data_IF_563651359421
#
_entry.id   IF_563651359421
#
_cell.length_a   1.000
_cell.length_b   1.000
_cell.length_c   1.000
_cell.angle_alpha   90.00
_cell.angle_beta   90.00
_cell.angle_gamma   90.00
#
_symmetry.space_group_name_H-M   'P 1'
#
loop_
_entity.id
_entity.type
_entity.pdbx_description
1 polymer ?
#
# COMPACT_ATOMS: atom_id res chain seq x y z
N UNK A 1 5.00 29.75 -12.87
CA UNK A 1 4.55 29.23 -11.77
C UNK A 1 5.90 28.48 -11.55
N UNK A 2 6.13 29.03 -10.39
CA UNK A 2 7.89 29.00 -9.75
C UNK A 2 7.41 28.02 -8.33
N UNK A 3 7.68 26.76 -8.72
CA UNK A 3 7.83 25.64 -7.61
C UNK A 3 9.18 25.91 -7.40
N UNK A 4 9.38 26.47 -5.99
CA UNK A 4 10.83 26.27 -5.51
C UNK A 4 11.45 25.05 -5.81
N UNK A 5 12.87 24.92 -5.83
CA UNK A 5 13.05 23.60 -5.80
C UNK A 5 12.90 22.84 -4.54
N UNK A 6 12.63 21.74 -4.34
CA UNK A 6 12.67 20.76 -2.74
C UNK A 6 14.02 20.74 -2.85
N UNK A 7 15.04 21.27 -1.23
CA UNK A 7 15.72 21.17 -0.73
C UNK A 7 16.12 20.52 0.12
N UNK A 8 15.42 19.73 0.70
CA UNK A 8 15.70 18.86 1.76
C UNK A 8 15.93 17.14 1.58
N UNK A 9 16.77 16.97 2.69
CA UNK A 9 16.70 15.60 2.30
C UNK A 9 15.96 14.26 2.61
N UNK A 10 15.59 13.65 1.55
CA UNK A 10 14.80 12.52 1.83
C UNK A 10 15.54 10.78 2.63
N UNK A 11 14.70 10.36 3.73
CA UNK A 11 15.21 9.44 4.49
C UNK A 11 14.73 8.63 4.07
N UNK A 12 15.27 7.33 2.96
CA UNK A 12 14.56 5.93 2.69
C UNK A 12 14.45 4.98 4.15
N UNK A 13 13.06 4.53 4.16
CA UNK A 13 13.23 3.35 5.37
C UNK A 13 12.95 1.66 4.70
N UNK A 14 13.25 0.62 5.01
CA UNK A 14 12.37 -0.24 4.41
C UNK A 14 11.37 -0.84 4.71
N UNK A 15 10.99 -0.28 6.13
CA UNK A 15 9.42 -0.42 6.66
C UNK A 15 9.37 0.47 7.44
N UNK A 16 7.90 0.00 7.68
CA UNK A 16 6.87 0.75 8.57
C UNK A 16 5.96 0.10 9.69
N UNK A 17 5.77 0.75 10.47
CA UNK A 17 4.21 -0.37 11.32
C UNK A 17 3.14 0.59 11.28
N UNK A 18 1.83 -0.20 11.16
CA UNK A 18 0.84 0.61 10.62
C UNK A 18 0.29 -0.29 12.06
N UNK A 19 -0.38 0.77 12.71
CA UNK A 19 -1.38 0.42 13.96
C UNK A 19 -2.57 0.54 13.63
N UNK A 20 -3.60 -0.43 13.58
CA UNK A 20 -5.13 0.03 13.58
C UNK A 20 -6.02 -0.75 14.78
N UNK A 21 -7.36 -0.37 14.55
CA UNK A 21 -8.15 -1.42 15.44
C UNK A 21 -8.56 -2.52 14.99
N UNK A 22 -8.84 -3.73 15.01
CA UNK A 22 -9.68 -5.00 14.58
C UNK A 22 -10.99 -5.30 15.26
N UNK A 23 -11.92 -4.93 14.99
CA UNK A 23 -12.94 -5.37 15.93
C UNK A 23 -13.72 -6.42 15.87
N UNK A 24 -13.07 -7.07 14.80
CA UNK A 24 -13.59 -8.53 14.64
C UNK A 24 -12.00 -9.49 15.76
N UNK A 25 -10.89 -9.23 15.42
CA UNK A 25 -9.67 -9.87 16.14
C UNK A 25 -9.29 -9.23 17.67
N UNK A 26 -9.83 -10.43 18.55
CA UNK A 26 -9.99 -9.87 20.08
C UNK A 26 -8.96 -10.11 20.53
N UNK A 27 -7.78 -10.40 19.85
CA UNK A 27 -6.42 -10.78 20.19
C UNK A 27 -4.92 -10.18 20.67
N UNK A 28 -5.54 -9.10 21.19
CA UNK A 28 -4.88 -7.94 21.86
C UNK A 28 -5.45 -6.67 22.47
N UNK A 29 -4.56 -6.82 23.83
CA UNK A 29 -4.85 -5.25 24.35
C UNK A 29 -5.79 -4.53 24.19
N UNK A 30 -7.18 -4.03 23.96
CA UNK A 30 -7.94 -3.34 24.03
C UNK A 30 -8.18 -3.33 21.87
N UNK A 31 -8.15 -4.36 21.56
CA UNK A 31 -8.50 -5.08 20.16
C UNK A 31 -7.31 -3.87 19.07
N UNK A 32 -6.27 -3.82 19.57
CA UNK A 32 -5.09 -2.75 18.52
C UNK A 32 -4.29 -4.03 17.69
N UNK A 33 -3.95 -3.62 16.55
CA UNK A 33 -3.32 -4.55 16.14
C UNK A 33 -1.97 -3.88 15.37
N UNK A 34 -0.80 -4.60 15.57
CA UNK A 34 0.25 -3.87 14.31
C UNK A 34 0.62 -4.55 13.42
N UNK A 35 0.75 -4.68 12.31
CA UNK A 35 1.72 -4.35 11.47
C UNK A 35 2.82 -4.02 10.97
N UNK A 36 3.57 -5.53 10.70
CA UNK A 36 5.08 -4.25 9.77
C UNK A 36 5.27 -4.28 8.48
N UNK A 37 5.13 -3.48 7.78
CA UNK A 37 4.90 -3.22 6.44
C UNK A 37 6.53 -3.48 5.76
N UNK A 38 6.80 -4.46 4.96
CA UNK A 38 8.38 -4.00 4.14
C UNK A 38 7.98 -3.87 2.98
N UNK A 39 8.83 -2.96 2.57
CA UNK A 39 9.67 -2.12 1.16
C UNK A 39 11.12 -2.52 0.84
N UNK A 40 11.60 -3.91 0.89
CA UNK A 40 13.30 -3.60 1.60
C UNK A 40 13.28 -4.58 0.00
N UNK A 41 14.17 -3.50 -0.71
CA UNK A 41 14.66 -3.86 -2.09
C UNK A 41 15.95 -5.47 -1.99
N UNK A 42 16.43 -5.90 -1.04
CA UNK A 42 16.83 -7.27 -1.12
C UNK A 42 17.14 -7.88 0.57
N UNK A 43 15.73 -8.77 0.37
CA UNK A 43 15.34 -9.64 1.18
C UNK A 43 16.79 -10.94 2.13
N UNK A 44 17.06 -10.92 2.42
CA UNK A 44 18.37 -11.94 2.99
C UNK A 44 19.06 -11.99 1.23
N UNK A 45 19.52 -10.91 1.28
CA UNK A 45 20.54 -11.18 -0.38
C UNK A 45 19.82 -11.75 -1.37
N UNK A 46 18.40 -11.78 -1.47
CA UNK A 46 17.29 -12.66 -2.53
C UNK A 46 16.71 -11.24 -2.94
N UNK A 47 15.71 -12.03 -3.31
CA UNK A 47 14.69 -10.83 -4.15
C UNK A 47 14.06 -9.74 -3.52
N UNK A 48 13.19 -8.67 -3.59
CA UNK A 48 12.82 -7.94 -3.31
C UNK A 48 11.59 -7.99 -2.03
N UNK A 49 11.55 -7.79 -1.00
CA UNK A 49 10.08 -7.95 -0.80
C UNK A 49 9.27 -6.91 -0.21
N UNK A 50 8.30 -7.06 -1.07
CA UNK A 50 7.41 -5.36 -1.41
C UNK A 50 6.15 -6.01 -0.73
N UNK A 51 5.25 -5.55 0.16
CA UNK A 51 4.31 -5.86 0.68
C UNK A 51 3.18 -4.85 0.32
N UNK A 52 2.18 -5.72 -0.12
CA UNK A 52 0.78 -5.39 -0.83
C UNK A 52 -0.23 -4.82 0.74
N UNK A 53 -0.64 -3.60 0.55
CA UNK A 53 -1.32 -3.04 1.69
C UNK A 53 -2.74 -2.31 1.12
N UNK A 54 -3.62 -2.66 2.01
CA UNK A 54 -4.96 -1.56 1.44
C UNK A 54 -4.66 -0.12 2.08
N UNK A 55 -5.30 0.35 1.44
CA UNK A 55 -5.24 2.44 1.11
C UNK A 55 -6.64 2.78 0.90
N UNK A 56 -6.89 3.72 1.97
CA UNK A 56 -8.15 4.42 1.64
C UNK A 56 -8.73 4.76 0.92
N UNK A 57 -9.05 5.06 0.11
CA UNK A 57 -9.26 5.98 -1.03
C UNK A 57 -10.50 6.70 -1.07
N UNK A 58 -11.74 5.90 -0.72
CA UNK A 58 -12.98 6.58 -0.43
C UNK A 58 -13.69 6.01 0.50
N UNK A 59 -13.87 6.79 2.04
CA UNK A 59 -14.42 6.27 3.17
C UNK A 59 -15.82 6.43 2.95
N UNK A 60 -16.51 7.00 1.80
CA UNK A 60 -17.81 6.65 1.61
C UNK A 60 -18.20 5.61 1.05
N UNK A 61 -17.42 5.17 0.27
CA UNK A 61 -18.05 3.50 -0.58
C UNK A 61 -17.49 2.41 0.56
N UNK A 62 -18.79 1.27 0.84
CA UNK A 62 -18.48 0.33 1.44
C UNK A 62 -18.12 -0.49 1.14
N UNK A 63 -17.11 -1.42 2.29
CA UNK A 63 -16.24 -2.96 1.87
C UNK A 63 -15.13 -2.40 1.08
N UNK A 64 -14.77 -3.21 0.36
CA UNK A 64 -13.34 -3.24 -0.98
C UNK A 64 -13.78 -2.19 -1.89
N UNK A 65 -14.53 -1.82 -2.15
CA UNK A 65 -14.94 -0.51 -3.05
C UNK A 65 -14.12 0.86 -2.80
N UNK A 66 -14.43 0.87 -0.96
CA UNK A 66 -13.89 2.38 -0.28
C UNK A 66 -12.16 2.09 -0.75
N UNK A 67 -11.55 1.03 -0.49
CA UNK A 67 -10.43 0.71 -0.37
C UNK A 67 -9.65 0.22 -1.86
N UNK A 68 -8.33 0.80 -1.98
CA UNK A 68 -7.26 0.45 -3.15
C UNK A 68 -6.30 -0.79 -2.75
N UNK A 69 -5.44 -1.54 -3.45
CA UNK A 69 -4.65 -2.34 -3.51
C UNK A 69 -3.63 -1.47 -3.85
N UNK A 70 -2.83 -1.79 -2.91
CA UNK A 70 -1.34 -1.29 -3.95
C UNK A 70 0.00 -1.98 -3.39
N UNK A 71 1.19 -2.16 -3.92
CA UNK A 71 2.57 -2.71 -3.44
C UNK A 71 3.21 -1.55 -2.94
N UNK A 72 3.94 -1.84 -1.92
CA UNK A 72 4.89 -0.64 -1.43
C UNK A 72 5.87 -0.91 -1.97
N UNK A 73 6.63 0.09 -2.85
CA UNK A 73 7.98 -0.07 -3.47
C UNK A 73 9.20 0.77 -2.77
N UNK A 74 8.65 1.61 -2.05
CA UNK A 74 9.84 2.53 -1.36
C UNK A 74 8.92 3.07 0.07
N UNK A 75 9.28 2.87 1.23
CA UNK A 75 8.90 4.48 1.71
C UNK A 75 9.91 5.02 2.50
N UNK A 76 9.57 6.53 2.53
CA UNK A 76 10.08 7.61 2.52
C UNK A 76 9.85 8.51 3.45
N UNK A 77 10.46 9.52 3.99
CA UNK A 77 10.45 10.76 4.12
C UNK A 77 11.29 11.69 4.36
N UNK A 78 10.12 13.07 4.63
CA UNK A 78 11.13 14.03 4.35
C UNK A 78 10.14 15.79 5.33
N UNK A 79 11.21 16.52 4.89
CA UNK A 79 11.20 17.02 5.72
C UNK A 79 10.32 18.69 4.94
N UNK A 80 8.73 19.13 5.28
CA UNK A 80 8.71 20.42 4.44
C UNK A 80 7.45 21.22 5.73
N UNK A 81 7.79 22.57 5.46
CA UNK A 81 7.50 23.67 6.63
C UNK A 81 7.38 22.86 7.91
N UNK A 82 8.64 22.53 8.39
CA UNK A 82 9.04 22.04 9.65
C UNK A 82 8.32 20.92 10.21
N UNK A 83 8.07 19.90 9.65
CA UNK A 83 6.84 19.03 9.53
C UNK A 83 7.51 17.91 8.73
N UNK A 84 7.54 16.84 9.39
CA UNK A 84 8.02 15.36 9.17
C UNK A 84 7.04 15.01 7.79
N UNK A 85 6.92 15.11 7.03
CA UNK A 85 5.77 14.08 6.03
C UNK A 85 6.24 12.34 5.81
N UNK A 86 5.86 11.55 6.16
CA UNK A 86 6.12 10.31 5.56
C UNK A 86 5.05 9.46 4.33
N UNK A 87 5.73 9.16 3.85
CA UNK A 87 5.06 9.16 2.03
C UNK A 87 5.57 7.64 1.55
N UNK A 88 4.67 6.89 0.83
CA UNK A 88 4.85 5.61 0.51
C UNK A 88 4.83 5.73 -1.60
N UNK A 89 6.03 5.36 -2.16
CA UNK A 89 5.80 4.86 -3.31
C UNK A 89 5.11 3.13 -3.55
N UNK A 90 3.65 3.73 -3.83
CA UNK A 90 3.40 2.32 -4.13
C UNK A 90 3.03 2.06 -5.65
N UNK A 91 2.98 0.67 -6.04
CA UNK A 91 2.51 0.31 -7.28
C UNK A 91 0.84 -0.01 -7.42
N UNK A 92 -0.50 0.90 -7.99
CA UNK A 92 -1.66 -0.17 -7.71
C UNK A 92 -1.81 -1.04 -8.65
N UNK A 93 -3.29 -1.53 -7.88
CA UNK A 93 -3.51 -2.89 -8.67
C UNK A 93 -5.49 -2.41 -8.46
N UNK A 94 -5.96 -2.86 -9.29
CA UNK A 94 -6.82 -3.27 -9.80
C UNK A 94 -7.97 -4.15 -9.69
N UNK A 95 -9.19 -4.21 -9.57
CA UNK A 95 -9.68 -5.19 -8.97
C UNK A 95 -10.55 -5.55 -10.70
N UNK A 96 -9.93 -7.24 -10.91
CA UNK A 96 -10.79 -7.74 -11.86
C UNK A 96 -11.93 -8.30 -11.65
N UNK A 97 -13.06 -7.74 -12.42
CA UNK A 97 -14.42 -8.07 -12.78
C UNK A 97 -15.09 -7.12 -11.67
N UNK A 98 -16.33 -7.38 -11.41
CA UNK A 98 -17.40 -6.69 -10.69
C UNK A 98 -17.74 -7.93 -9.30
N UNK A 99 -17.07 -8.76 -9.15
CA UNK A 99 -18.01 -9.65 -7.71
C UNK A 99 -16.62 -10.39 -7.73
N UNK A 100 -16.48 -11.22 -6.30
CA UNK A 100 -15.18 -12.10 -5.89
C UNK A 100 -15.72 -13.39 -6.96
N UNK A 101 -14.61 -13.89 -6.65
CA UNK A 101 -14.12 -15.28 -7.51
C UNK A 101 -15.44 -16.32 -6.66
N UNK A 102 -16.10 -17.39 -8.03
CA UNK A 102 -16.92 -17.73 -7.07
C UNK A 102 -16.53 -19.09 -6.81
N UNK A 103 -15.67 -19.12 -6.88
CA UNK A 103 -14.93 -20.78 -6.24
C UNK A 103 -14.08 -20.32 -4.79
N UNK A 104 -13.58 -18.97 -4.58
CA UNK A 104 -12.61 -18.92 -3.50
C UNK A 104 -13.83 -17.77 -2.43
N UNK A 105 -14.69 -17.18 -2.93
CA UNK A 105 -14.96 -16.11 -2.60
C UNK A 105 -13.80 -14.65 -2.38
N UNK A 106 -12.91 -14.83 -3.10
CA UNK A 106 -11.96 -13.79 -2.93
C UNK A 106 -11.97 -12.86 -3.82
N UNK A 107 -11.84 -11.75 -3.81
CA UNK A 107 -11.35 -10.55 -4.86
C UNK A 107 -9.79 -10.77 -5.64
N UNK A 108 -10.25 -10.58 -6.89
CA UNK A 108 -9.07 -10.80 -7.82
C UNK A 108 -8.35 -9.29 -8.24
N UNK A 109 -7.00 -9.16 -7.94
CA UNK A 109 -6.53 -8.07 -8.48
C UNK A 109 -5.75 -8.53 -9.11
N UNK A 110 -5.14 -7.10 -9.76
CA UNK A 110 -3.98 -7.41 -10.70
C UNK A 110 -3.15 -6.07 -10.83
N UNK A 111 -2.03 -6.27 -11.50
CA UNK A 111 -0.53 -4.51 -11.57
C UNK A 111 -1.80 -3.83 -12.84
N UNK A 112 -1.62 -2.86 -11.99
CA UNK A 112 -2.25 -1.41 -13.11
C UNK A 112 -1.64 -0.92 -13.85
N UNK A 113 -1.71 -0.21 -14.64
CA UNK A 113 -0.55 0.35 -15.83
C UNK A 113 -1.53 1.75 -16.38
N UNK A 114 -0.73 2.84 -16.51
CA UNK A 114 -1.00 4.32 -16.87
C UNK A 114 -1.74 3.89 -18.10
N UNK A 115 -1.22 3.22 -19.32
CA UNK A 115 -1.87 2.77 -20.59
C UNK A 115 -1.70 0.98 -20.78
N UNK A 116 -3.21 0.29 -21.48
CA UNK A 116 -2.88 -0.52 -21.67
C UNK A 116 -1.92 -1.96 -22.14
N UNK A 117 -0.97 -0.92 -22.65
CA UNK A 117 0.32 -1.60 -23.17
C UNK A 117 1.23 -2.51 -21.89
N UNK A 118 1.06 -2.25 -20.69
CA UNK A 118 2.04 -3.01 -19.31
C UNK A 118 3.28 -2.46 -19.63
N UNK A 119 3.49 -1.39 -20.57
CA UNK A 119 5.13 -0.59 -19.89
C UNK A 119 5.07 0.08 -18.79
N UNK A 120 3.91 0.75 -18.27
CA UNK A 120 4.12 2.13 -17.54
C UNK A 120 3.63 1.34 -16.20
N UNK A 121 4.08 1.01 -15.18
CA UNK A 121 3.51 0.71 -13.90
C UNK A 121 2.40 2.51 -13.39
N UNK A 122 1.43 1.37 -12.78
CA UNK A 122 0.67 2.97 -12.46
C UNK A 122 1.33 3.29 -10.84
N UNK A 123 1.82 4.26 -11.00
CA UNK A 123 2.59 4.51 -9.51
C UNK A 123 2.14 5.76 -8.74
N UNK A 124 2.29 5.86 -7.79
CA UNK A 124 1.77 7.31 -6.99
C UNK A 124 2.49 7.22 -5.53
N UNK A 125 2.84 8.42 -5.25
CA UNK A 125 3.84 8.25 -3.74
C UNK A 125 1.98 9.09 -2.89
N UNK A 126 2.05 8.39 -1.94
CA UNK A 126 1.05 8.93 -1.25
C UNK A 126 1.20 8.98 0.36
N UNK A 127 0.78 9.16 1.33
CA UNK A 127 0.91 9.91 2.53
C UNK A 127 0.64 8.18 3.18
N UNK A 128 1.35 7.97 3.90
CA UNK A 128 1.04 6.58 5.01
C UNK A 128 0.25 6.61 5.33
N UNK A 129 -0.46 8.11 6.33
CA UNK A 129 -1.82 8.17 6.96
C UNK A 129 -2.77 7.04 6.05
N UNK A 130 -2.89 7.20 4.91
CA UNK A 130 -3.88 6.41 3.34
C UNK A 130 -3.48 4.81 3.86
N UNK A 131 -2.53 4.40 4.21
CA UNK A 131 -2.00 2.81 4.75
C UNK A 131 -3.16 2.27 5.70
N UNK A 132 -3.64 1.44 5.52
CA UNK A 132 -4.60 0.78 6.32
C UNK A 132 -4.02 0.21 7.24
N UNK A 133 -3.74 -1.29 6.29
CA UNK A 133 -2.93 -2.18 7.17
C UNK A 133 -2.32 -3.15 5.37
N UNK A 134 -1.63 -4.49 6.15
CA UNK A 134 -1.03 -5.29 4.99
C UNK A 134 -2.25 -5.41 4.32
N UNK A 135 -1.80 -6.29 3.04
CA UNK A 135 -2.82 -6.89 2.17
C UNK A 135 -2.30 -8.32 1.55
N UNK A 136 -2.36 -9.51 2.08
CA UNK A 136 -2.53 -10.59 1.62
C UNK A 136 -3.01 -10.92 0.60
N UNK A 137 -1.99 -10.69 -0.64
CA UNK A 137 -2.40 -11.72 -1.64
C UNK A 137 -2.13 -12.81 -2.12
N UNK A 138 -2.67 -13.74 -2.39
CA UNK A 138 -2.44 -15.21 -3.27
C UNK A 138 -2.94 -15.27 -4.61
N UNK A 139 -1.67 -16.02 -4.92
CA UNK A 139 -1.37 -16.28 -6.77
C UNK A 139 -3.06 -16.74 -6.70
N UNK A 140 -3.34 -15.99 -8.48
CA UNK A 140 -4.66 -17.24 -9.02
C UNK A 140 -3.66 -18.59 -9.90
N UNK A 141 -4.22 -19.59 -9.03
CA UNK A 141 -3.89 -20.92 -9.76
C UNK A 141 -4.58 -21.00 -11.07
N UNK A 142 -4.17 -21.35 -11.89
CA UNK A 142 -5.32 -21.39 -13.44
C UNK A 142 -5.00 -22.76 -13.72
#
# INVERSE_FOLDING_TARGET
>A
NDFLPFCNNIFIHYSAVATYYALSDLCSVGGMHHEHICATPSWFGGPPCWDYVFVNQDASLKEIRGLGIAQVLLLCSFKHHYKTISCALVHWHKIVGNRPDSRTGMWIFQPDFLHNNRQQPLLQIIHTDFIVCVAHLIPVFT
#
